data_IF_253114899961
#
_entry.id   IF_253114899961
#
_cell.length_a   1.000
_cell.length_b   1.000
_cell.length_c   1.000
_cell.angle_alpha   90.00
_cell.angle_beta   90.00
_cell.angle_gamma   90.00
#
_symmetry.space_group_name_H-M   'P 1'
#
loop_
_entity.id
_entity.type
_entity.pdbx_description
1 polymer ?
#
# COMPACT_ATOMS: atom_id res chain seq x y z
N UNK A 1 67.84 17.87 18.15
CA UNK A 1 65.74 17.83 17.98
C UNK A 1 65.70 18.18 16.66
N UNK A 2 65.04 16.87 15.96
CA UNK A 2 64.51 17.11 14.85
C UNK A 2 63.22 17.27 14.70
N UNK A 3 62.99 18.74 14.43
CA UNK A 3 61.26 19.17 13.92
C UNK A 3 60.81 18.32 12.45
N UNK A 4 59.82 17.58 12.76
CA UNK A 4 59.34 16.78 11.48
C UNK A 4 57.96 18.33 11.62
N UNK A 5 58.51 18.97 10.88
CA UNK A 5 57.24 19.57 10.07
C UNK A 5 56.65 18.22 9.46
N UNK A 6 55.52 18.28 9.46
CA UNK A 6 53.99 17.77 8.88
C UNK A 6 53.13 19.07 8.26
N UNK A 7 53.86 19.16 6.87
CA UNK A 7 53.43 19.80 5.88
C UNK A 7 52.09 19.24 5.68
N UNK A 8 51.28 19.97 6.17
CA UNK A 8 49.54 19.42 5.86
C UNK A 8 49.29 19.46 4.37
N UNK A 9 49.97 18.67 2.89
CA UNK A 9 49.52 18.70 1.97
C UNK A 9 48.15 19.11 1.95
N UNK A 10 47.27 20.49 1.72
CA UNK A 10 46.10 20.75 1.39
C UNK A 10 45.83 20.10 0.27
N UNK A 11 44.52 19.33 0.06
CA UNK A 11 44.18 19.05 -1.24
C UNK A 11 43.93 20.47 -2.08
N UNK A 12 44.70 20.14 -3.39
CA UNK A 12 44.72 21.37 -4.25
C UNK A 12 42.97 22.05 -4.46
N UNK A 13 42.74 22.92 -4.86
CA UNK A 13 41.51 23.29 -5.33
C UNK A 13 40.66 22.02 -6.02
N UNK A 14 40.80 21.51 -6.69
CA UNK A 14 40.41 20.51 -7.67
C UNK A 14 40.12 19.40 -6.62
N UNK A 15 40.63 18.95 -5.75
CA UNK A 15 40.29 17.97 -4.60
C UNK A 15 39.82 18.02 -3.56
N UNK A 16 39.26 19.65 -3.53
CA UNK A 16 38.24 19.96 -2.31
C UNK A 16 36.99 20.13 -3.32
N UNK A 17 36.66 20.51 -4.81
CA UNK A 17 36.04 20.53 -5.44
C UNK A 17 35.13 18.96 -5.59
N UNK A 18 36.28 17.84 -5.73
CA UNK A 18 36.06 16.63 -6.35
C UNK A 18 34.63 15.94 -4.99
N UNK A 19 35.94 16.63 -3.72
CA UNK A 19 35.03 16.34 -2.28
C UNK A 19 33.86 16.60 -2.24
N UNK A 20 33.75 18.19 -2.41
CA UNK A 20 32.38 18.56 -2.45
C UNK A 20 31.18 17.88 -3.48
N UNK A 21 31.27 17.89 -4.68
CA UNK A 21 30.85 17.44 -5.27
C UNK A 21 30.30 15.98 -5.20
N UNK A 22 31.41 15.28 -4.68
CA UNK A 22 31.01 13.84 -3.88
C UNK A 22 29.87 13.67 -2.96
N UNK A 23 30.27 14.66 -1.90
CA UNK A 23 29.54 14.83 -0.53
C UNK A 23 27.87 15.16 -0.92
N UNK A 24 28.16 16.52 -1.66
CA UNK A 24 26.56 16.29 -2.23
C UNK A 24 25.97 15.24 -3.22
N UNK A 25 26.47 14.67 -4.05
CA UNK A 25 25.92 13.49 -4.23
C UNK A 25 24.82 12.22 -3.51
N UNK A 26 26.45 11.85 -2.73
CA UNK A 26 25.73 10.82 -1.52
C UNK A 26 24.94 11.40 -0.76
N UNK A 27 25.28 12.82 0.17
CA UNK A 27 23.76 13.16 0.71
C UNK A 27 22.51 13.02 -0.21
N UNK A 28 22.66 13.68 -1.34
CA UNK A 28 21.39 13.11 -2.02
C UNK A 28 20.75 12.03 -2.09
N UNK A 29 21.95 11.28 -2.44
CA UNK A 29 21.15 9.63 -2.45
C UNK A 29 20.62 9.00 -1.60
N UNK A 30 21.75 9.10 -0.29
CA UNK A 30 21.10 8.97 1.25
C UNK A 30 19.49 9.76 1.33
N UNK A 31 19.42 10.78 0.91
CA UNK A 31 18.29 12.15 1.11
C UNK A 31 17.14 10.57 0.39
N UNK A 32 17.10 10.54 -0.60
CA UNK A 32 16.52 9.71 -2.10
C UNK A 32 16.38 8.17 -1.25
N UNK A 33 17.26 7.37 -0.37
CA UNK A 33 17.28 6.34 -0.24
C UNK A 33 15.81 6.45 1.20
N UNK A 34 16.15 7.74 2.37
CA UNK A 34 15.45 7.77 3.22
C UNK A 34 13.94 8.12 2.86
N UNK A 35 13.96 9.21 2.03
CA UNK A 35 12.14 8.91 1.52
C UNK A 35 11.40 7.80 0.87
N UNK A 36 12.25 7.25 -0.04
CA UNK A 36 11.40 6.27 -0.89
C UNK A 36 11.04 4.96 -0.03
N UNK A 37 12.34 5.01 1.01
CA UNK A 37 11.94 3.84 2.27
C UNK A 37 11.02 4.19 3.36
N UNK A 38 10.90 5.12 3.83
CA UNK A 38 10.11 5.66 4.86
C UNK A 38 8.39 6.23 4.05
N UNK A 39 8.49 7.08 2.80
CA UNK A 39 7.42 7.81 2.80
C UNK A 39 6.51 6.99 1.96
N UNK A 40 7.14 5.37 1.03
CA UNK A 40 6.44 5.17 -0.10
C UNK A 40 5.49 4.36 0.87
N UNK A 41 5.67 3.29 1.58
CA UNK A 41 4.64 2.37 2.22
C UNK A 41 3.87 3.56 3.18
N UNK A 42 3.56 4.36 3.73
CA UNK A 42 2.51 5.12 4.28
C UNK A 42 1.75 5.80 3.25
N UNK A 43 2.21 6.45 2.20
CA UNK A 43 1.83 6.67 1.07
C UNK A 43 0.86 5.96 0.36
N UNK A 44 1.31 5.23 -0.16
CA UNK A 44 0.87 4.03 -0.73
C UNK A 44 -0.42 3.30 0.29
N UNK A 45 -0.19 3.15 1.59
CA UNK A 45 -1.32 2.65 2.43
C UNK A 45 -2.32 3.38 2.39
N UNK A 46 -2.34 5.09 2.53
CA UNK A 46 -3.51 6.17 2.63
C UNK A 46 -3.76 5.90 1.12
N UNK A 47 -3.18 5.72 -0.05
CA UNK A 47 -3.94 5.71 -0.91
C UNK A 47 -4.91 4.57 -1.59
N UNK A 48 -4.70 3.31 -1.02
CA UNK A 48 -5.38 1.88 -0.83
C UNK A 48 -6.61 2.38 -0.20
N UNK A 49 -6.16 2.81 1.71
CA UNK A 49 -7.58 3.42 2.21
C UNK A 49 -8.77 4.08 1.58
N UNK A 50 -7.97 5.04 1.30
CA UNK A 50 -9.06 6.08 0.18
C UNK A 50 -9.55 5.31 -0.70
N UNK A 51 -9.02 4.58 -1.66
CA UNK A 51 -9.89 3.80 -2.54
C UNK A 51 -10.72 2.59 -1.89
N UNK A 52 -10.59 1.71 -1.07
CA UNK A 52 -11.44 0.83 0.00
C UNK A 52 -12.58 1.81 0.56
N UNK A 53 -12.02 3.31 1.14
CA UNK A 53 -13.28 3.82 1.49
C UNK A 53 -14.54 4.32 0.80
N UNK A 54 -14.15 4.68 -0.43
CA UNK A 54 -14.74 4.85 -1.62
C UNK A 54 -15.54 3.64 -2.54
N UNK A 55 -14.65 2.90 -2.50
CA UNK A 55 -15.35 1.82 -2.49
C UNK A 55 -16.63 1.31 -2.05
N UNK A 56 -16.50 1.34 -0.68
CA UNK A 56 -17.23 1.21 0.67
C UNK A 56 -18.62 1.98 0.47
N UNK A 57 -18.23 3.15 0.25
CA UNK A 57 -19.33 4.04 0.34
C UNK A 57 -19.87 4.03 -1.35
N UNK A 58 -19.13 3.66 -2.37
CA UNK A 58 -20.23 3.45 -3.31
C UNK A 58 -21.43 1.78 -2.87
N UNK A 59 -20.64 1.20 -2.86
CA UNK A 59 -21.31 0.05 -2.19
C UNK A 59 -22.47 0.05 -1.62
N UNK A 60 -22.38 1.21 -0.25
CA UNK A 60 -23.57 1.29 0.58
C UNK A 60 -24.33 2.35 -0.33
N UNK A 61 -24.14 3.77 -0.79
CA UNK A 61 -25.36 4.22 -1.63
C UNK A 61 -26.14 2.95 -2.88
N UNK A 62 -24.95 1.96 -3.13
CA UNK A 62 -26.20 1.44 -4.20
C UNK A 62 -27.22 0.82 -3.53
N UNK A 63 -26.27 0.39 -1.97
CA UNK A 63 -27.40 -0.72 -1.13
C UNK A 63 -28.83 -0.03 -0.88
N UNK A 64 -28.25 1.38 -0.36
CA UNK A 64 -29.48 2.56 0.07
C UNK A 64 -30.28 3.16 -1.32
N UNK A 65 -30.03 2.95 -2.12
CA UNK A 65 -30.79 3.38 -3.28
C UNK A 65 -31.80 2.61 -3.35
N UNK A 66 -31.41 0.81 -3.61
CA UNK A 66 -32.01 0.37 -3.50
C UNK A 66 -33.48 -0.40 -3.01
N UNK A 67 -32.53 0.10 -1.64
CA UNK A 67 -33.95 0.06 -0.48
C UNK A 67 -35.04 0.84 -0.33
N UNK A 68 -34.32 2.50 -0.84
CA UNK A 68 -35.20 2.97 -1.01
C UNK A 68 -36.48 2.85 -2.30
N UNK A 69 -35.75 2.55 -3.20
CA UNK A 69 -36.85 1.88 -4.35
C UNK A 69 -37.57 0.45 -3.92
N UNK A 70 -37.43 0.11 -2.39
CA UNK A 70 -38.44 -1.06 -1.92
C UNK A 70 -38.11 -2.24 -2.55
N UNK A 71 -36.43 -2.33 -3.29
CA UNK A 71 -36.31 -3.73 -3.33
C UNK A 71 -35.84 -4.33 -2.34
N UNK A 72 -36.35 -5.83 -2.24
CA UNK A 72 -35.85 -6.65 -1.22
C UNK A 72 -34.74 -7.40 -1.51
N UNK A 73 -33.42 -6.94 -0.95
CA UNK A 73 -32.24 -7.46 -1.49
C UNK A 73 -32.05 -8.64 -0.70
N UNK A 74 -32.50 -9.02 0.73
CA UNK A 74 -32.85 -10.26 1.33
C UNK A 74 -33.91 -10.43 2.01
N UNK A 75 -34.40 -12.03 1.94
CA UNK A 75 -35.80 -12.33 2.89
C UNK A 75 -35.24 -13.79 3.50
N UNK A 76 -36.10 -13.68 4.47
CA UNK A 76 -36.56 -15.07 5.28
C UNK A 76 -37.64 -15.58 5.11
N UNK A 77 -37.61 -16.93 4.58
CA UNK A 77 -38.95 -17.56 4.42
C UNK A 77 -38.65 -19.19 4.63
N UNK A 78 -39.96 -19.91 5.27
CA UNK A 78 -39.23 -21.04 5.60
C UNK A 78 -37.74 -21.78 6.26
N UNK A 79 -37.46 -20.57 7.23
CA UNK A 79 -35.93 -21.15 7.26
C UNK A 79 -34.73 -20.70 6.29
N UNK A 80 -35.03 -20.25 5.21
CA UNK A 80 -34.15 -20.03 4.28
C UNK A 80 -34.05 -18.43 4.23
N UNK A 81 -32.71 -18.21 3.69
CA UNK A 81 -32.25 -16.93 3.26
C UNK A 81 -32.36 -17.21 1.89
N UNK A 82 -33.58 -16.31 1.02
CA UNK A 82 -33.66 -15.93 0.17
C UNK A 82 -32.67 -14.62 -0.33
N UNK A 83 -31.53 -14.34 -1.38
CA UNK A 83 -30.74 -13.78 -1.87
C UNK A 83 -31.14 -13.27 -3.49
N UNK A 84 -31.73 -11.63 -3.10
CA UNK A 84 -31.86 -11.27 -4.73
C UNK A 84 -30.28 -11.35 -5.40
N UNK A 85 -29.88 -12.61 -6.28
CA UNK A 85 -28.91 -12.50 -6.94
C UNK A 85 -28.61 -11.61 -8.02
N UNK A 86 -29.69 -11.13 -8.77
CA UNK A 86 -30.04 -10.73 -10.05
C UNK A 86 -29.59 -9.11 -9.45
N UNK A 87 -30.01 -8.55 -8.11
CA UNK A 87 -29.58 -7.36 -7.98
C UNK A 87 -27.72 -7.10 -7.40
N UNK A 88 -27.40 -8.19 -6.98
CA UNK A 88 -25.61 -8.20 -6.47
C UNK A 88 -25.15 -8.76 -7.59
N UNK A 89 -25.86 -9.70 -8.49
CA UNK A 89 -24.90 -9.87 -9.96
C UNK A 89 -24.48 -8.52 -10.21
N UNK A 90 -25.24 -7.80 -11.05
CA UNK A 90 -25.41 -6.23 -11.42
C UNK A 90 -24.49 -5.57 -10.69
N UNK A 91 -24.34 -5.29 -8.94
CA UNK A 91 -23.77 -4.79 -8.31
C UNK A 91 -22.18 -5.07 -8.81
N UNK A 92 -22.13 -6.54 -8.69
CA UNK A 92 -20.76 -7.46 -8.74
C UNK A 92 -20.28 -6.55 -10.40
N UNK A 93 -20.80 -6.45 -11.24
CA UNK A 93 -20.65 -6.48 -12.67
C UNK A 93 -20.17 -4.72 -12.75
N UNK A 94 -20.91 -4.08 -11.92
CA UNK A 94 -20.63 -2.50 -12.12
C UNK A 94 -19.20 -2.14 -11.28
N UNK A 95 -18.97 -2.70 -10.17
CA UNK A 95 -17.60 -3.20 -9.78
C UNK A 95 -16.34 -3.63 -10.42
N UNK A 96 -16.83 -4.58 -11.31
CA UNK A 96 -16.11 -5.27 -12.30
C UNK A 96 -15.76 -4.34 -12.91
N UNK A 97 -16.46 -3.73 -13.96
CA UNK A 97 -16.41 -2.64 -15.16
C UNK A 97 -15.54 -1.67 -14.60
N UNK A 98 -15.81 -1.04 -13.43
CA UNK A 98 -15.00 0.21 -13.26
C UNK A 98 -13.55 -0.19 -12.64
N UNK A 99 -13.10 -1.67 -13.06
CA UNK A 99 -11.57 -1.87 -12.22
C UNK A 99 -11.41 -1.71 -10.63
N UNK A 100 -12.31 -1.87 -10.30
CA UNK A 100 -12.10 -1.61 -8.45
C UNK A 100 -12.22 -2.90 -8.05
N UNK A 101 -12.56 -4.20 -8.88
CA UNK A 101 -12.57 -5.53 -7.91
C UNK A 101 -11.46 -5.91 -8.77
N UNK A 102 -10.26 -5.46 -8.88
CA UNK A 102 -8.84 -6.30 -9.54
C UNK A 102 -8.34 -6.40 -8.41
N UNK A 103 -8.23 -5.71 -7.15
CA UNK A 103 -7.79 -5.82 -6.00
C UNK A 103 -8.59 -5.91 -4.65
N UNK A 104 -9.85 -6.22 -4.66
CA UNK A 104 -10.69 -5.87 -3.53
C UNK A 104 -11.75 -7.00 -3.66
N UNK A 105 -12.09 -7.55 -2.24
CA UNK A 105 -13.28 -8.11 -1.81
C UNK A 105 -14.22 -7.15 -1.43
N UNK A 106 -15.75 -7.90 -1.60
CA UNK A 106 -16.83 -7.36 -0.68
C UNK A 106 -17.85 -7.82 -0.29
N UNK A 107 -17.56 -8.18 0.77
CA UNK A 107 -18.35 -8.91 1.80
C UNK A 107 -19.50 -8.23 2.04
N UNK A 108 -21.18 -8.58 2.19
CA UNK A 108 -21.97 -7.60 2.35
C UNK A 108 -22.59 -9.02 3.88
N UNK A 109 -23.55 -8.21 4.71
CA UNK A 109 -24.05 -8.95 5.83
C UNK A 109 -25.27 -8.66 6.42
N UNK A 110 -26.48 -9.33 6.88
CA UNK A 110 -27.42 -8.85 7.41
C UNK A 110 -27.63 -8.38 8.91
N UNK A 111 -28.61 -8.01 9.38
CA UNK A 111 -28.58 -7.09 11.06
C UNK A 111 -28.13 -7.87 12.02
N UNK A 112 -28.53 -9.72 11.16
CA UNK A 112 -28.29 -10.80 12.03
C UNK A 112 -26.52 -11.25 11.95
N UNK A 113 -25.48 -10.54 11.24
CA UNK A 113 -24.66 -10.58 11.02
C UNK A 113 -24.13 -11.55 9.98
N UNK A 114 -25.13 -12.08 9.49
CA UNK A 114 -24.87 -13.26 8.62
C UNK A 114 -24.15 -12.66 7.25
N UNK A 115 -23.22 -13.08 6.50
CA UNK A 115 -22.97 -13.44 4.80
C UNK A 115 -24.06 -13.11 4.40
N UNK A 116 -24.77 -12.60 3.17
CA UNK A 116 -25.62 -12.43 2.68
C UNK A 116 -24.75 -12.73 1.13
N UNK A 117 -24.03 -12.19 0.74
CA UNK A 117 -23.14 -11.98 -0.44
C UNK A 117 -21.68 -11.56 -0.37
N UNK A 118 -20.83 -12.22 -1.37
CA UNK A 118 -19.40 -11.86 -1.54
C UNK A 118 -19.21 -11.88 -2.82
N UNK A 119 -18.33 -10.77 -3.11
CA UNK A 119 -17.45 -10.49 -4.70
C UNK A 119 -16.32 -10.71 -4.77
N UNK A 120 -15.71 -11.56 -4.96
CA UNK A 120 -14.76 -12.02 -5.30
C UNK A 120 -13.98 -12.03 -6.36
N UNK A 121 -12.85 -11.50 -7.06
CA UNK A 121 -12.12 -11.48 -7.66
C UNK A 121 -10.97 -12.83 -7.58
N UNK A 122 -10.57 -12.21 -6.44
CA UNK A 122 -9.09 -13.49 -6.83
C UNK A 122 -9.09 -14.39 -4.93
N UNK A 123 -8.52 -15.57 -5.46
CA UNK A 123 -8.40 -16.55 -3.72
C UNK A 123 -7.92 -16.07 -2.81
N UNK A 124 -7.44 -14.35 -2.74
CA UNK A 124 -6.84 -13.62 -1.84
C UNK A 124 -8.17 -13.08 -0.91
N UNK A 125 -9.38 -13.16 -0.92
CA UNK A 125 -10.60 -12.29 -0.48
C UNK A 125 -10.73 -13.41 0.63
N UNK A 126 -10.34 -14.52 1.21
CA UNK A 126 -10.91 -15.21 2.58
C UNK A 126 -10.37 -14.49 3.39
N UNK A 127 -11.22 -13.82 4.01
CA UNK A 127 -11.54 -13.57 5.50
C UNK A 127 -10.99 -14.87 6.43
N UNK A 128 -11.82 -15.67 5.83
CA UNK A 128 -11.53 -17.27 6.57
C UNK A 128 -10.79 -17.65 6.90
N UNK A 129 -10.30 -17.78 5.54
CA UNK A 129 -8.51 -18.97 5.02
C UNK A 129 -7.50 -18.05 5.82
N UNK A 130 -7.24 -16.81 5.93
CA UNK A 130 -6.04 -16.12 6.37
C UNK A 130 -5.94 -16.59 7.90
N UNK A 131 -6.91 -16.70 8.31
CA UNK A 131 -7.22 -17.21 9.63
C UNK A 131 -7.55 -18.51 10.46
N UNK A 132 -8.12 -19.32 9.18
CA UNK A 132 -7.96 -20.75 9.90
C UNK A 132 -6.53 -21.77 9.81
N UNK A 133 -5.23 -21.30 9.51
CA UNK A 133 -4.43 -21.91 9.25
C UNK A 133 -3.69 -22.22 11.35
N UNK A 134 -4.24 -21.10 12.00
CA UNK A 134 -3.81 -21.74 13.39
C UNK A 134 -5.21 -21.15 14.49
N UNK A 135 -6.45 -21.31 14.39
CA UNK A 135 -7.15 -21.19 15.30
C UNK A 135 -8.39 -22.28 15.14
N UNK A 136 -8.83 -22.79 15.79
CA UNK A 136 -10.32 -23.84 15.79
C UNK A 136 -10.88 -23.03 14.88
N UNK A 137 -11.55 -23.60 14.13
CA UNK A 137 -12.83 -22.83 13.24
C UNK A 137 -14.04 -22.06 13.73
N UNK A 138 -14.46 -21.94 14.95
CA UNK A 138 -14.65 -21.30 16.06
C UNK A 138 -14.42 -19.84 15.95
N UNK A 139 -12.76 -20.26 16.62
CA UNK A 139 -12.22 -18.75 16.65
C UNK A 139 -12.39 -17.64 15.24
N UNK A 140 -12.09 -18.44 14.27
CA UNK A 140 -12.50 -17.79 13.16
C UNK A 140 -13.52 -17.34 12.73
N UNK A 141 -14.99 -17.58 12.67
CA UNK A 141 -15.85 -17.09 12.39
C UNK A 141 -16.23 -16.37 13.48
N UNK A 142 -15.72 -16.10 15.03
CA UNK A 142 -15.73 -15.32 15.98
C UNK A 142 -15.18 -13.96 15.31
N UNK A 143 -14.22 -13.96 14.40
CA UNK A 143 -13.70 -12.84 14.31
C UNK A 143 -14.03 -11.89 13.27
N UNK A 144 -14.74 -12.62 12.25
CA UNK A 144 -15.60 -12.23 10.57
C UNK A 144 -16.53 -11.30 11.79
N UNK A 145 -17.45 -12.53 12.35
CA UNK A 145 -18.74 -11.52 13.36
C UNK A 145 -17.95 -10.30 14.26
N UNK A 146 -17.08 -10.18 14.60
CA UNK A 146 -16.11 -9.33 15.70
C UNK A 146 -16.60 -8.36 14.95
N UNK A 147 -15.98 -8.34 13.37
CA UNK A 147 -15.68 -6.91 12.56
C UNK A 147 -16.91 -6.47 12.01
N UNK A 148 -17.67 -7.09 11.44
CA UNK A 148 -19.24 -7.23 11.30
C UNK A 148 -19.76 -6.27 12.59
N UNK A 149 -19.62 -6.90 13.72
CA UNK A 149 -20.32 -6.35 14.96
C UNK A 149 -19.75 -4.68 15.20
N UNK A 150 -18.38 -4.42 14.85
CA UNK A 150 -17.64 -3.43 15.60
C UNK A 150 -18.40 -2.19 13.72
N UNK A 151 -18.16 -2.92 12.91
CA UNK A 151 -18.85 -2.23 12.02
C UNK A 151 -20.09 -1.07 12.32
N UNK A 152 -21.14 -1.91 12.92
CA UNK A 152 -22.00 -1.67 12.80
C UNK A 152 -22.49 -0.45 14.25
N UNK A 153 -21.30 -1.15 15.21
CA UNK A 153 -21.17 -0.06 16.83
C UNK A 153 -20.24 1.23 16.20
N UNK A 154 -19.91 1.64 15.03
CA UNK A 154 -19.20 2.75 14.61
C UNK A 154 -19.75 3.36 13.86
N UNK A 155 -20.86 4.70 14.32
CA UNK A 155 -21.39 5.81 13.42
C UNK A 155 -20.44 6.18 12.22
N UNK A 156 -20.35 6.42 10.75
CA UNK A 156 -19.75 6.52 10.18
C UNK A 156 -18.26 5.50 9.24
N UNK A 157 -18.16 4.02 9.74
CA UNK A 157 -17.86 3.26 9.78
C UNK A 157 -16.74 3.21 10.09
N UNK A 158 -15.99 2.25 9.66
CA UNK A 158 -14.61 1.81 10.59
C UNK A 158 -13.43 1.11 10.11
N UNK A 159 -11.84 1.18 10.11
CA UNK A 159 -10.95 0.65 9.46
C UNK A 159 -10.04 0.00 10.10
N UNK A 160 -9.50 -1.25 9.94
CA UNK A 160 -8.68 -1.61 10.61
C UNK A 160 -7.69 -2.14 9.95
N UNK A 161 -6.76 -2.79 10.03
CA UNK A 161 -5.56 -3.67 9.49
C UNK A 161 -5.15 -4.87 9.86
N UNK A 162 -5.08 -5.97 9.71
CA UNK A 162 -5.51 -6.92 9.85
C UNK A 162 -4.58 -8.12 10.05
N UNK A 163 -3.37 -8.20 10.98
CA UNK A 163 -2.42 -8.91 10.67
C UNK A 163 -2.56 -10.18 10.85
N UNK A 164 -1.89 -11.19 9.71
CA UNK A 164 -2.26 -12.32 10.10
C UNK A 164 -1.18 -13.12 10.93
N UNK A 165 -2.01 -14.07 12.00
CA UNK A 165 -0.62 -14.88 12.84
C UNK A 165 -0.04 -15.63 12.13
N UNK A 166 1.17 -15.59 12.46
CA UNK A 166 2.50 -15.87 12.18
C UNK A 166 3.39 -16.48 11.36
N UNK A 167 2.17 -17.32 10.51
CA UNK A 167 2.58 -18.40 9.56
C UNK A 167 2.24 -18.54 7.91
N UNK A 168 1.48 -17.80 6.99
CA UNK A 168 0.93 -17.45 6.35
C UNK A 168 -0.12 -16.33 5.30
N UNK A 169 -0.01 -15.51 6.18
CA UNK A 169 -0.88 -14.46 4.88
C UNK A 169 -0.45 -13.23 5.37
N UNK A 170 -0.40 -12.34 4.53
CA UNK A 170 -0.13 -10.53 4.81
C UNK A 170 -1.46 -9.83 5.05
N UNK A 171 -0.67 -8.42 5.67
CA UNK A 171 -1.56 -8.25 6.42
C UNK A 171 -2.67 -7.78 5.05
N UNK A 172 -3.98 -7.32 5.59
CA UNK A 172 -5.11 -6.95 5.39
C UNK A 172 -5.37 -5.71 5.72
N UNK A 173 -6.01 -5.06 4.36
CA UNK A 173 -6.89 -3.34 5.05
C UNK A 173 -8.23 -3.91 4.95
N UNK A 174 -9.05 -3.72 5.99
CA UNK A 174 -10.52 -3.77 6.16
C UNK A 174 -11.27 -2.32 6.46
N UNK A 175 -12.38 -1.96 5.43
CA UNK A 175 -13.12 -0.84 5.69
C UNK A 175 -14.13 -1.31 6.16
N UNK A 176 -15.27 -0.93 6.94
CA UNK A 176 -16.77 -1.13 7.23
C UNK A 176 -17.26 -0.57 7.33
N UNK A 177 -18.52 -0.14 6.05
CA UNK A 177 -19.37 0.62 6.43
C UNK A 177 -20.74 0.31 6.29
N UNK A 178 -22.38 0.38 7.27
CA UNK A 178 -23.68 0.37 7.20
C UNK A 178 -24.00 1.22 6.21
N UNK A 179 -25.44 0.42 5.57
CA UNK A 179 -26.58 1.15 5.41
C UNK A 179 -27.51 2.03 6.18
N UNK A 180 -27.60 3.05 5.55
CA UNK A 180 -28.48 4.11 6.47
C UNK A 180 -29.06 3.66 7.43
N UNK A 181 -30.04 2.70 7.24
CA UNK A 181 -31.40 2.21 8.42
C UNK A 181 -30.46 0.85 8.68
N UNK A 182 -28.81 0.76 9.10
CA UNK A 182 -28.22 -0.06 9.78
C UNK A 182 -28.70 -1.60 9.05
N UNK A 183 -29.65 -2.45 8.39
CA UNK A 183 -30.17 -3.47 8.02
C UNK A 183 -28.70 -3.99 7.06
N UNK A 184 -27.99 -3.59 6.89
CA UNK A 184 -27.07 -3.94 5.96
C UNK A 184 -24.84 -3.70 5.86
N UNK A 185 -24.15 -4.53 6.28
CA UNK A 185 -22.96 -4.29 6.50
C UNK A 185 -21.81 -4.54 5.43
N UNK A 186 -21.37 -3.52 4.88
CA UNK A 186 -20.77 -3.99 3.81
C UNK A 186 -18.88 -4.03 4.28
N UNK A 187 -18.29 -4.97 4.22
CA UNK A 187 -16.86 -4.80 4.51
C UNK A 187 -16.19 -5.12 3.17
N UNK A 188 -14.95 -4.11 3.30
CA UNK A 188 -14.54 -4.09 1.55
C UNK A 188 -12.81 -4.59 2.56
N UNK A 189 -12.13 -5.31 1.88
CA UNK A 189 -11.10 -5.74 2.69
C UNK A 189 -9.99 -6.02 1.10
N UNK A 190 -8.61 -5.71 1.23
CA UNK A 190 -7.48 -6.06 0.24
C UNK A 190 -6.55 -6.55 0.81
N UNK A 191 -5.64 -7.23 0.90
CA UNK A 191 -4.74 -7.78 0.63
C UNK A 191 -3.25 -7.09 0.53
N UNK A 192 -2.20 -6.82 1.44
CA UNK A 192 -1.14 -5.75 1.37
C UNK A 192 0.08 -6.39 0.94
N UNK A 193 0.17 -7.70 0.35
CA UNK A 193 1.02 -8.14 -0.30
C UNK A 193 1.42 -7.72 -1.09
N UNK A 194 1.20 -7.28 -2.31
CA UNK A 194 1.78 -6.58 -3.31
C UNK A 194 2.57 -5.28 -2.82
N UNK A 195 1.82 -4.39 -1.74
CA UNK A 195 2.42 -3.46 -1.16
C UNK A 195 3.88 -4.55 -0.56
N UNK A 196 4.06 -5.19 0.75
CA UNK A 196 5.04 -5.49 1.27
C UNK A 196 6.48 -6.35 -0.14
N UNK A 197 5.65 -6.46 -0.98
CA UNK A 197 6.41 -7.10 -2.15
C UNK A 197 7.16 -6.13 -2.78
N UNK A 198 6.31 -4.95 -3.61
CA UNK A 198 7.31 -4.00 -4.08
C UNK A 198 7.97 -3.40 -3.48
N UNK A 199 7.61 -2.91 -1.76
CA UNK A 199 8.48 -2.28 -1.53
C UNK A 199 9.88 -2.76 -0.39
N UNK A 200 9.42 -4.68 -1.06
CA UNK A 200 11.07 -5.69 -0.72
C UNK A 200 11.33 -5.12 -1.87
N UNK A 201 10.94 -5.03 -2.87
CA UNK A 201 12.04 -5.04 -4.21
C UNK A 201 12.90 -3.67 -4.62
N UNK A 202 11.87 -2.67 -4.13
CA UNK A 202 12.38 -1.38 -4.09
C UNK A 202 13.23 -1.31 -3.27
N UNK A 203 13.63 -1.68 -1.92
CA UNK A 203 14.47 -1.58 -0.70
C UNK A 203 15.68 -2.31 -1.24
N UNK A 204 15.50 -3.51 -2.22
CA UNK A 204 16.99 -4.13 -2.94
C UNK A 204 17.65 -3.91 -3.87
N UNK A 205 16.61 -3.20 -4.74
CA UNK A 205 16.91 -2.30 -6.31
C UNK A 205 17.46 -0.90 -6.21
N UNK A 206 17.09 -0.19 -5.16
CA UNK A 206 17.35 1.17 -4.96
C UNK A 206 18.54 1.50 -4.27
N UNK A 207 19.55 0.29 -3.32
CA UNK A 207 20.65 1.12 -3.22
C UNK A 207 21.74 0.06 -4.49
N UNK A 208 21.46 -0.77 -5.41
CA UNK A 208 22.19 -0.66 -6.65
C UNK A 208 22.26 0.15 -7.52
N UNK A 209 21.00 0.39 -7.84
CA UNK A 209 20.68 1.70 -8.68
C UNK A 209 21.51 3.08 -8.37
N UNK A 210 21.53 3.25 -6.92
CA UNK A 210 22.01 4.56 -6.60
C UNK A 210 23.68 4.22 -6.33
N UNK A 211 23.63 2.78 -6.04
CA UNK A 211 25.60 3.14 -6.10
C UNK A 211 26.02 3.20 -7.86
N UNK A 212 25.06 2.77 -9.01
CA UNK A 212 25.48 2.99 -10.33
C UNK A 212 25.36 4.23 -10.58
N UNK A 213 24.46 5.06 -10.41
CA UNK A 213 24.10 6.44 -10.55
C UNK A 213 25.26 7.12 -9.86
N UNK A 214 26.05 6.67 -8.43
CA UNK A 214 26.81 7.44 -7.90
C UNK A 214 28.34 7.40 -8.61
N UNK A 215 28.73 6.37 -9.34
CA UNK A 215 29.78 5.30 -9.67
C UNK A 215 30.10 6.31 -11.32
N UNK A 216 28.46 6.14 -12.39
CA UNK A 216 28.49 7.11 -13.31
C UNK A 216 28.76 9.25 -12.64
N UNK A 217 28.18 9.56 -12.22
CA UNK A 217 28.28 10.70 -11.57
C UNK A 217 29.46 11.27 -11.83
N UNK A 218 30.29 9.99 -10.68
CA UNK A 218 31.55 10.14 -10.09
C UNK A 218 32.71 10.24 -11.44
N UNK A 219 32.96 9.17 -12.18
CA UNK A 219 33.39 9.28 -13.57
C UNK A 219 33.21 10.38 -14.43
N UNK A 220 31.98 10.68 -14.76
CA UNK A 220 31.49 12.12 -15.56
C UNK A 220 31.91 13.71 -15.01
N UNK A 221 32.35 13.37 -13.85
CA UNK A 221 32.94 14.66 -12.97
C UNK A 221 34.59 14.49 -13.62
N UNK A 222 35.25 13.57 -13.44
CA UNK A 222 36.49 13.16 -13.10
C UNK A 222 37.06 13.87 -14.70
N UNK A 223 35.93 13.26 -15.67
CA UNK A 223 36.31 12.96 -16.91
C UNK A 223 36.16 14.89 -17.68
N UNK A 224 35.21 15.44 -17.37
CA UNK A 224 34.80 16.89 -16.77
C UNK A 224 36.03 17.78 -16.37
N UNK A 225 36.32 17.45 -15.63
CA UNK A 225 37.57 17.96 -14.31
C UNK A 225 38.92 17.65 -15.52
N UNK A 226 39.28 16.77 -16.40
CA UNK A 226 40.42 16.50 -16.81
C UNK A 226 40.15 16.72 -18.30
N UNK A 227 39.48 17.00 -18.56
CA UNK A 227 38.99 17.97 -19.58
C UNK A 227 39.34 19.31 -19.52
N UNK A 228 38.39 20.50 -18.57
CA UNK A 228 38.74 21.68 -18.31
C UNK A 228 40.87 21.97 -17.84
N UNK A 229 41.08 20.67 -17.62
CA UNK A 229 42.90 20.43 -17.57
C UNK A 229 43.56 21.04 -18.77
N UNK A 230 43.12 20.08 -19.92
CA UNK A 230 43.55 20.52 -21.40
C UNK A 230 43.56 21.71 -22.07
N UNK A 231 42.38 22.21 -21.65
CA UNK A 231 41.99 23.68 -22.15
C UNK A 231 42.89 25.03 -21.83
N UNK A 232 43.69 24.89 -20.75
CA UNK A 232 44.21 25.34 -19.60
C UNK A 232 45.67 25.86 -21.08
N UNK A 233 45.61 27.44 -21.85
CA UNK A 233 46.33 27.45 -22.35
C UNK A 233 48.16 27.82 -21.50
N UNK A 234 48.90 26.73 -21.81
CA UNK A 234 50.57 27.26 -21.21
C UNK A 234 50.65 28.39 -21.08
N UNK A 235 50.70 29.21 -20.15
CA UNK A 235 51.07 30.69 -20.33
C UNK A 235 52.35 30.88 -20.55
N UNK A 236 53.56 31.40 -21.63
CA UNK A 236 54.15 31.34 -21.42
C UNK A 236 54.81 31.93 -20.52
N UNK A 237 56.32 31.36 -19.73
CA UNK A 237 56.74 32.02 -18.98
C UNK A 237 57.92 33.38 -19.30
N UNK A 238 57.30 34.55 -19.57
CA UNK A 238 58.45 35.69 -19.61
C UNK A 238 59.15 35.84 -19.10
#
# INVERSE_FOLDING_TARGET
MRRTNNARRGLGIRGQLMFFLCFICLFLLVLFWILSTQLLEPLYTRHIERQLTTQAENVVSQLDDALAEGTALSSWSFGRLYVNTGFFDKLAMDLYSKGALSSFCVDISDSTLRQIYKIENQSYCNLHETYLSDASSNEVVNTAIAMRKKCRTSPGGFKQTLNPPRLSGSAQLLVGRTTADGAYTVLVTTSLVHVAEASNVLRTLLPLAAALIFVFAMSAAWLFLSLIHISEPTRPEE
#
